data_IF_355643370549
#
_entry.id   IF_355643370549
#
_cell.length_a   1.000
_cell.length_b   1.000
_cell.length_c   1.000
_cell.angle_alpha   90.00
_cell.angle_beta   90.00
_cell.angle_gamma   90.00
#
_symmetry.space_group_name_H-M   'P 1'
#
loop_
_entity.id
_entity.type
_entity.pdbx_description
1 polymer ?
#
# COMPACT_ATOMS: atom_id res chain seq x y z
N UNK A 1 -7.43 -6.70 12.71
CA UNK A 1 -6.98 -6.52 11.75
C UNK A 1 -7.09 -5.78 10.49
N UNK A 2 -8.21 -5.67 10.32
CA UNK A 2 -8.88 -5.72 8.95
C UNK A 2 -9.09 -4.33 8.70
N UNK A 3 -9.54 -3.49 10.11
CA UNK A 3 -8.88 -1.87 9.79
C UNK A 3 -8.20 -1.23 9.12
N UNK A 4 -7.08 -1.75 10.35
CA UNK A 4 -5.53 -1.35 9.67
C UNK A 4 -5.34 -1.24 8.52
N UNK A 5 -5.36 -2.93 8.38
CA UNK A 5 -5.10 -3.50 6.87
C UNK A 5 -5.48 -2.12 5.52
N UNK A 6 -7.28 -1.78 6.06
CA UNK A 6 -7.24 -1.29 5.19
C UNK A 6 -6.75 0.43 4.88
N UNK A 7 -6.78 1.32 6.15
CA UNK A 7 -6.04 2.34 5.95
C UNK A 7 -4.64 2.10 5.54
N UNK A 8 -3.92 0.88 5.90
CA UNK A 8 -2.26 0.92 5.34
C UNK A 8 -2.23 0.69 3.97
N UNK A 9 -3.67 -0.20 3.33
CA UNK A 9 -3.47 -0.59 1.97
C UNK A 9 -3.50 0.74 1.06
N UNK A 10 -4.65 1.64 1.52
CA UNK A 10 -5.23 3.03 1.11
C UNK A 10 -3.57 4.37 0.98
N UNK A 11 -3.18 4.27 1.95
CA UNK A 11 -2.01 5.22 2.44
C UNK A 11 -0.67 4.94 1.65
N UNK A 12 -0.07 3.50 1.71
CA UNK A 12 1.04 3.17 1.14
C UNK A 12 1.15 3.20 -0.20
N UNK A 13 -0.06 2.89 -1.46
CA UNK A 13 0.40 3.54 -2.68
C UNK A 13 0.33 4.43 -3.19
N UNK A 14 -0.46 5.32 -1.81
CA UNK A 14 -0.76 7.09 -2.83
C UNK A 14 0.53 7.70 -1.80
N UNK A 15 1.07 7.10 -0.91
CA UNK A 15 2.58 7.61 -0.19
C UNK A 15 3.71 7.50 -1.62
N UNK A 16 4.03 5.97 -2.19
CA UNK A 16 4.42 6.13 -3.25
C UNK A 16 3.78 6.32 -4.16
N UNK A 17 3.21 6.74 -4.63
CA UNK A 17 3.15 7.62 -5.96
C UNK A 17 3.04 9.34 -5.71
N UNK A 18 3.39 9.89 -4.33
CA UNK A 18 3.47 10.70 -4.36
C UNK A 18 5.36 10.73 -4.24
N UNK A 19 6.03 10.34 -3.85
CA UNK A 19 7.36 10.22 -3.66
C UNK A 19 8.20 10.29 -4.65
N UNK A 20 7.08 9.86 -5.71
CA UNK A 20 8.05 8.78 -7.28
C UNK A 20 8.33 9.69 -8.21
N UNK A 21 9.33 10.02 -9.15
CA UNK A 21 9.37 10.41 -10.03
C UNK A 21 8.40 9.82 -11.37
N UNK A 22 7.38 10.97 -11.91
CA UNK A 22 6.62 10.74 -13.18
C UNK A 22 6.61 9.57 -14.02
N UNK A 23 8.02 9.09 -14.19
CA UNK A 23 8.64 8.49 -15.39
C UNK A 23 8.74 6.64 -15.05
N UNK A 24 8.95 6.59 -13.40
CA UNK A 24 9.00 5.00 -13.02
C UNK A 24 8.02 5.12 -11.79
N UNK A 25 7.04 5.89 -11.65
CA UNK A 25 5.82 5.56 -10.77
C UNK A 25 4.60 4.52 -10.78
N UNK A 26 4.49 4.68 -12.11
CA UNK A 26 3.83 3.06 -12.38
C UNK A 26 4.53 1.73 -11.63
N UNK A 27 5.97 1.65 -12.05
CA UNK A 27 7.11 0.13 -11.35
C UNK A 27 6.78 0.05 -9.90
N UNK A 28 6.83 1.46 -9.17
CA UNK A 28 7.17 1.34 -7.81
C UNK A 28 5.55 1.01 -7.39
N UNK A 29 4.59 1.90 -7.61
CA UNK A 29 3.47 1.74 -7.59
C UNK A 29 2.86 -0.22 -7.86
N UNK A 30 2.84 -1.27 -8.63
CA UNK A 30 3.06 -2.01 -8.86
C UNK A 30 3.98 -2.96 -8.07
N UNK A 31 5.48 -2.47 -7.29
CA UNK A 31 6.35 -2.78 -6.40
C UNK A 31 5.00 -3.37 -5.20
N UNK A 32 4.51 -2.22 -4.55
CA UNK A 32 3.71 -3.04 -3.31
C UNK A 32 3.26 -3.84 -3.33
N UNK A 33 2.30 -4.30 -4.73
CA UNK A 33 1.62 -5.49 -5.21
C UNK A 33 2.54 -6.88 -4.50
N UNK A 34 3.59 -6.58 -5.29
CA UNK A 34 4.61 -7.71 -5.31
C UNK A 34 5.33 -7.63 -4.03
N UNK A 35 5.41 -7.16 -3.04
CA UNK A 35 5.52 -7.07 -1.79
C UNK A 35 4.50 -7.27 -0.72
N UNK A 36 3.19 -7.52 -1.36
CA UNK A 36 2.02 -8.53 -0.81
C UNK A 36 2.56 -9.66 -1.26
N UNK A 37 2.42 -9.92 -2.35
CA UNK A 37 2.61 -11.54 -3.01
C UNK A 37 3.36 -12.05 -1.75
N UNK A 38 5.05 -11.61 -1.84
CA UNK A 38 5.90 -11.97 -0.70
C UNK A 38 5.84 -11.98 0.51
N UNK A 39 4.70 -11.26 1.34
CA UNK A 39 4.32 -11.35 2.50
C UNK A 39 3.67 -12.32 2.50
N UNK A 40 2.47 -12.80 1.72
CA UNK A 40 1.46 -13.87 1.93
C UNK A 40 2.85 -15.37 1.69
N UNK A 41 3.33 -15.32 0.89
CA UNK A 41 4.34 -16.45 0.63
C UNK A 41 4.88 -16.53 2.14
N UNK A 42 5.76 -15.85 2.56
CA UNK A 42 6.55 -15.90 4.11
C UNK A 42 5.23 -16.02 5.06
N UNK A 43 4.22 -15.88 5.06
CA UNK A 43 3.36 -16.20 5.63
C UNK A 43 3.19 -17.65 5.45
N UNK A 44 3.06 -18.44 4.35
CA UNK A 44 2.68 -19.75 4.34
C UNK A 44 3.79 -20.49 4.40
N UNK A 45 4.97 -19.89 4.34
CA UNK A 45 5.97 -20.91 5.06
C UNK A 45 6.08 -20.85 6.14
N UNK A 46 5.65 -19.54 6.91
CA UNK A 46 5.99 -19.78 8.45
C UNK A 46 5.00 -20.76 9.00
N UNK A 47 3.35 -20.48 8.21
CA UNK A 47 2.81 -21.84 8.47
C UNK A 47 3.33 -22.98 8.52
N UNK A 48 3.92 -23.59 7.17
CA UNK A 48 4.70 -24.68 7.45
C UNK A 48 5.53 -24.93 8.35
N UNK A 49 6.42 -24.01 8.68
CA UNK A 49 7.68 -24.07 9.95
C UNK A 49 7.03 -24.18 11.15
N UNK A 50 6.10 -23.80 11.44
CA UNK A 50 5.26 -24.16 12.48
C UNK A 50 4.25 -25.13 12.63
N UNK A 51 4.10 -25.61 11.46
CA UNK A 51 2.98 -26.52 11.92
C UNK A 51 3.56 -28.12 12.32
N UNK A 52 4.61 -28.30 12.20
CA UNK A 52 5.48 -29.40 12.79
C UNK A 52 5.93 -29.27 14.47
N UNK A 53 5.05 -28.33 14.94
CA UNK A 53 5.25 -28.46 16.44
C UNK A 53 4.57 -28.77 17.38
N UNK A 54 5.03 -30.03 17.84
CA UNK A 54 4.54 -31.03 18.76
C UNK A 54 3.40 -29.64 20.00
N UNK A 55 2.44 -30.65 20.45
CA UNK A 55 1.81 -29.84 21.33
C UNK A 55 2.73 -30.06 22.54
N UNK A 56 3.60 -29.28 22.86
CA UNK A 56 4.30 -29.20 24.31
C UNK A 56 3.61 -28.59 25.63
N UNK A 57 1.99 -29.40 25.55
CA UNK A 57 1.16 -29.55 26.98
C UNK A 57 0.38 -28.57 27.54
N UNK A 58 -0.06 -28.02 26.37
CA UNK A 58 -0.71 -26.53 26.50
C UNK A 58 -1.89 -26.98 26.00
N UNK A 59 -2.95 -27.40 26.72
CA UNK A 59 -4.60 -27.68 25.99
C UNK A 59 -5.15 -26.56 25.16
N UNK A 60 -5.32 -26.54 23.51
CA UNK A 60 -5.90 -26.02 22.77
C UNK A 60 -4.81 -25.77 21.57
N UNK A 61 -3.52 -26.27 21.55
CA UNK A 61 -2.71 -26.06 20.17
C UNK A 61 -2.01 -25.06 20.17
N UNK A 62 -0.67 -24.98 20.07
CA UNK A 62 0.70 -23.80 20.60
C UNK A 62 0.43 -23.61 18.89
N UNK A 63 0.70 -24.00 17.56
CA UNK A 63 0.71 -24.21 16.16
C UNK A 63 0.04 -22.62 15.84
N UNK A 64 -1.03 -22.34 16.46
CA UNK A 64 -1.70 -21.29 15.39
C UNK A 64 -1.45 -19.94 16.42
N UNK A 65 -1.38 -20.09 17.31
CA UNK A 65 -0.88 -18.88 18.08
C UNK A 65 0.72 -18.38 17.81
N UNK A 66 1.83 -19.21 17.69
CA UNK A 66 2.80 -19.16 17.03
C UNK A 66 3.02 -18.36 15.33
N UNK A 67 1.55 -19.30 14.58
CA UNK A 67 1.68 -18.41 13.64
C UNK A 67 1.28 -16.74 13.59
N UNK A 68 0.10 -16.73 14.42
CA UNK A 68 -0.12 -15.39 14.61
C UNK A 68 1.35 -14.47 14.96
N UNK A 69 1.80 -15.05 16.02
CA UNK A 69 2.88 -14.68 16.65
C UNK A 69 4.04 -14.01 15.54
N UNK A 70 4.39 -15.22 14.65
CA UNK A 70 5.27 -14.86 13.77
C UNK A 70 4.70 -13.95 12.73
N UNK A 71 3.60 -13.49 12.44
CA UNK A 71 2.83 -12.70 11.74
C UNK A 71 3.33 -11.18 12.33
N UNK A 72 3.77 -10.93 13.61
CA UNK A 72 4.22 -9.88 14.30
C UNK A 72 5.56 -9.48 14.28
N UNK A 73 6.19 -10.30 13.95
CA UNK A 73 7.66 -10.31 13.64
C UNK A 73 8.01 -9.39 12.74
N UNK A 74 7.38 -9.49 11.39
CA UNK A 74 7.51 -7.92 10.48
C UNK A 74 7.03 -6.99 10.86
N UNK A 75 6.00 -6.95 11.53
CA UNK A 75 5.30 -5.69 11.87
C UNK A 75 5.93 -5.14 12.94
N UNK A 76 7.09 -5.36 13.90
CA UNK A 76 7.73 -5.06 14.49
C UNK A 76 8.99 -4.44 13.89
N UNK A 77 9.66 -5.33 13.11
CA UNK A 77 10.42 -4.70 12.02
C UNK A 77 9.78 -3.23 11.61
N UNK A 78 8.47 -3.69 10.93
CA UNK A 78 8.26 -2.09 10.35
C UNK A 78 8.03 -1.03 11.10
N UNK A 79 7.90 -1.65 12.20
CA UNK A 79 7.78 -0.02 13.77
C UNK A 79 9.36 0.29 13.77
N UNK A 80 10.04 -0.23 13.92
CA UNK A 80 11.53 0.13 13.93
C UNK A 80 12.05 0.89 12.68
N UNK A 81 11.76 1.13 11.31
CA UNK A 81 12.43 1.24 10.80
C UNK A 81 10.81 2.80 9.99
N UNK A 82 10.24 2.66 10.49
CA UNK A 82 9.18 4.18 10.49
C UNK A 82 10.07 5.24 10.76
N UNK A 83 11.12 5.38 11.62
CA UNK A 83 11.53 6.98 11.76
C UNK A 83 12.77 7.06 10.29
N UNK A 84 13.11 6.52 9.92
CA UNK A 84 14.18 6.63 9.14
C UNK A 84 13.58 7.01 7.55
N UNK A 85 12.14 6.62 7.47
CA UNK A 85 11.29 6.75 6.10
C UNK A 85 11.07 8.54 6.14
N UNK A 86 11.74 9.43 5.27
CA UNK A 86 11.59 10.92 4.97
C UNK A 86 9.63 10.83 4.83
N UNK A 87 9.41 11.99 5.02
CA UNK A 87 8.14 12.52 5.21
C UNK A 87 7.26 12.76 3.51
N UNK A 88 6.16 12.58 3.64
CA UNK A 88 5.65 12.77 1.93
C UNK A 88 5.92 14.41 1.62
N UNK A 89 6.72 14.70 0.48
CA UNK A 89 6.94 16.20 0.04
C UNK A 89 5.64 16.75 -0.06
N UNK A 90 4.79 16.12 -0.45
CA UNK A 90 3.35 16.42 -0.93
C UNK A 90 2.84 17.15 0.33
N UNK A 91 2.70 16.31 1.05
CA UNK A 91 2.37 16.55 2.31
C UNK A 91 2.88 17.37 3.59
N UNK A 92 3.90 17.64 3.35
CA UNK A 92 4.74 18.27 4.08
C UNK A 92 4.75 20.06 3.18
N UNK A 93 4.51 20.19 1.79
CA UNK A 93 3.92 21.32 1.06
C UNK A 93 2.52 21.88 1.79
N UNK A 94 1.44 21.02 1.97
CA UNK A 94 0.23 21.38 2.02
C UNK A 94 0.02 21.68 3.28
N UNK A 95 1.14 21.63 4.08
CA UNK A 95 1.60 22.20 5.47
C UNK A 95 2.17 23.34 5.55
N UNK A 96 2.78 23.93 4.23
CA UNK A 96 3.44 25.10 4.12
C UNK A 96 4.83 25.35 4.45
N UNK A 97 5.38 24.15 4.89
CA UNK A 97 6.64 23.34 5.16
C UNK A 97 7.40 23.02 3.96
N UNK A 98 7.65 24.31 3.00
CA UNK A 98 8.70 24.41 1.99
C UNK A 98 10.47 23.64 2.35
N UNK A 99 11.40 24.13 3.28
CA UNK A 99 12.20 23.83 3.16
C UNK A 99 12.41 22.12 3.85
N UNK A 100 11.34 21.72 4.84
CA UNK A 100 11.61 20.32 4.85
C UNK A 100 10.99 19.50 4.54
N UNK A 101 10.48 19.96 2.63
CA UNK A 101 9.87 19.24 1.82
C UNK A 101 10.77 19.16 1.13
N UNK A 102 11.96 20.05 0.41
CA UNK A 102 12.76 20.37 -0.54
C UNK A 102 14.14 19.53 0.40
N UNK A 103 14.40 19.09 1.85
CA UNK A 103 15.31 18.23 2.01
C UNK A 103 14.82 16.56 2.01
N UNK A 104 13.47 16.38 2.00
CA UNK A 104 12.66 14.88 1.97
C UNK A 104 13.14 14.65 0.85
N UNK A 105 12.97 15.63 -0.22
CA UNK A 105 13.28 15.32 -1.61
C UNK A 105 14.56 15.11 -1.86
N UNK A 106 15.28 15.95 -1.51
CA UNK A 106 16.99 15.76 -1.15
C UNK A 106 17.12 14.27 -1.22
N UNK A 107 16.50 13.92 0.37
CA UNK A 107 16.60 12.43 1.00
C UNK A 107 16.57 11.32 -0.34
N UNK A 108 15.77 11.23 -1.15
CA UNK A 108 14.71 10.91 -1.89
C UNK A 108 15.24 10.24 -3.50
N UNK A 109 16.52 12.15 -3.81
CA UNK A 109 16.86 12.14 -5.08
C UNK A 109 18.26 12.13 -4.96
N UNK A 110 19.11 11.57 -6.09
CA UNK A 110 20.38 11.56 -6.27
C UNK A 110 21.15 12.88 -6.57
N UNK A 111 20.11 14.15 -7.34
CA UNK A 111 20.91 15.00 -8.06
C UNK A 111 19.97 15.93 -7.37
N UNK A 112 20.38 16.90 -6.72
CA UNK A 112 20.02 18.60 -5.98
C UNK A 112 19.11 19.40 -6.87
N UNK A 113 19.25 19.55 -8.26
CA UNK A 113 18.79 20.38 -9.53
C UNK A 113 17.11 19.32 -9.57
N UNK A 114 17.53 18.13 -9.49
CA UNK A 114 16.36 17.61 -9.92
C UNK A 114 15.32 17.59 -9.08
N UNK A 115 15.81 17.51 -7.69
CA UNK A 115 14.83 17.80 -6.24
C UNK A 115 14.42 18.99 -6.31
N UNK A 116 15.13 20.03 -7.19
CA UNK A 116 14.76 21.46 -6.85
C UNK A 116 13.36 21.65 -7.96
N UNK A 117 14.04 21.41 -9.18
CA UNK A 117 12.92 21.07 -10.32
C UNK A 117 11.29 20.48 -9.89
N UNK A 118 11.40 19.13 -9.18
CA UNK A 118 10.44 18.44 -8.56
C UNK A 118 9.85 19.18 -7.23
N UNK A 119 10.13 19.80 -6.79
CA UNK A 119 9.50 20.67 -5.68
C UNK A 119 8.68 21.89 -6.06
N UNK A 120 9.35 22.11 -7.20
CA UNK A 120 8.68 23.84 -7.46
C UNK A 120 7.73 23.14 -8.79
N UNK A 121 7.80 22.06 -9.11
CA UNK A 121 6.33 21.20 -10.10
C UNK A 121 5.16 20.86 -8.75
N UNK A 122 5.42 20.46 -8.13
CA UNK A 122 4.97 19.85 -7.03
C UNK A 122 4.40 21.37 -6.33
N UNK A 123 4.62 22.21 -6.24
CA UNK A 123 4.47 23.68 -5.70
C UNK A 123 3.24 24.24 -6.54
N UNK A 124 3.61 24.37 -8.11
CA UNK A 124 2.64 25.02 -8.39
C UNK A 124 1.34 23.75 -8.73
N UNK A 125 1.64 22.56 -9.10
CA UNK A 125 0.55 21.65 -9.04
C UNK A 125 -0.78 22.00 -7.48
N UNK A 126 0.27 22.30 -6.34
CA UNK A 126 -0.81 22.09 -5.20
C UNK A 126 -1.45 23.91 -4.93
N UNK A 127 -0.60 24.78 -5.47
CA UNK A 127 -1.37 25.98 -6.03
C UNK A 127 -2.68 26.32 -6.73
N UNK A 128 -2.48 25.68 -8.16
CA UNK A 128 -3.43 24.96 -8.57
C UNK A 128 -4.57 24.61 -8.11
N UNK A 129 -4.31 23.20 -7.12
CA UNK A 129 -5.14 22.45 -6.33
C UNK A 129 -5.84 23.43 -5.43
N UNK A 130 -5.07 24.39 -4.85
CA UNK A 130 -5.59 25.41 -3.70
C UNK A 130 -6.85 26.17 -4.17
N UNK A 131 -6.41 26.74 -5.65
CA UNK A 131 -7.52 27.30 -6.75
C UNK A 131 -8.78 26.48 -6.55
N UNK A 132 -8.77 25.31 -5.93
CA UNK A 132 -10.02 24.51 -6.17
C UNK A 132 -10.59 24.03 -4.89
N UNK A 133 -9.90 24.73 -3.68
CA UNK A 133 -10.39 24.15 -2.52
C UNK A 133 -11.32 24.84 -1.80
N UNK A 134 -11.88 25.59 -2.21
CA UNK A 134 -13.28 26.02 -2.26
C UNK A 134 -14.33 25.68 -2.35
N UNK A 135 -14.43 24.12 -3.10
CA UNK A 135 -15.29 23.47 -3.17
C UNK A 135 -15.76 22.44 -2.77
N UNK A 136 -17.15 22.15 -1.53
CA UNK A 136 -17.75 21.22 -0.65
C UNK A 136 -17.06 19.70 -1.27
N UNK A 137 -16.90 18.72 -0.36
CA UNK A 137 -16.34 17.83 -0.68
C UNK A 137 -17.88 16.91 -1.70
N UNK A 138 -18.86 16.85 -1.17
CA UNK A 138 -20.17 16.41 -1.85
C UNK A 138 -20.04 16.82 -3.21
N UNK A 139 -19.54 18.44 -3.60
CA UNK A 139 -19.85 18.97 -4.85
C UNK A 139 -18.62 18.00 -5.94
N UNK A 140 -17.23 18.17 -5.19
CA UNK A 140 -16.72 16.79 -5.75
C UNK A 140 -17.03 15.58 -6.24
N UNK A 141 -17.70 14.57 -5.24
CA UNK A 141 -18.16 13.56 -5.17
C UNK A 141 -19.20 13.56 -6.88
N UNK A 142 -19.80 14.90 -6.83
CA UNK A 142 -21.14 14.87 -7.59
C UNK A 142 -20.42 15.06 -9.10
N UNK A 143 -19.19 15.47 -9.20
CA UNK A 143 -18.69 16.30 -10.40
C UNK A 143 -17.89 15.09 -10.82
N UNK A 144 -17.15 14.09 -10.14
CA UNK A 144 -16.68 13.03 -9.84
C UNK A 144 -17.57 12.42 -11.34
N UNK A 145 -18.68 12.19 -11.31
CA UNK A 145 -19.79 11.48 -12.52
C UNK A 145 -20.43 12.44 -13.06
N UNK A 146 -19.96 13.61 -13.00
CA UNK A 146 -20.76 14.82 -13.50
C UNK A 146 -20.14 15.38 -15.30
N UNK A 147 -18.78 14.82 -14.74
CA UNK A 147 -17.63 15.76 -15.61
C UNK A 147 -17.35 14.43 -16.64
N UNK A 148 -17.48 14.26 -17.56
CA UNK A 148 -17.16 13.12 -18.75
C UNK A 148 -15.58 12.68 -18.69
N UNK A 149 -14.81 13.88 -18.75
CA UNK A 149 -13.29 13.26 -18.22
C UNK A 149 -13.14 12.30 -16.48
N UNK A 150 -13.74 13.15 -15.99
CA UNK A 150 -13.52 12.71 -14.62
C UNK A 150 -14.36 11.08 -14.26
N UNK A 151 -15.25 11.61 -15.03
CA UNK A 151 -16.62 9.86 -14.94
C UNK A 151 -15.92 8.83 -15.41
N UNK A 152 -15.24 9.34 -16.78
CA UNK A 152 -14.27 7.98 -17.72
C UNK A 152 -13.01 7.34 -16.98
N UNK A 153 -12.26 8.40 -15.96
CA UNK A 153 -11.23 8.11 -15.01
C UNK A 153 -12.16 7.15 -14.12
N UNK A 154 -13.04 7.44 -13.56
CA UNK A 154 -14.14 6.91 -12.51
C UNK A 154 -14.47 5.52 -12.56
N UNK A 155 -14.63 5.35 -13.82
CA UNK A 155 -15.33 4.41 -14.57
C UNK A 155 -14.63 3.30 -14.65
N UNK A 156 -13.45 3.39 -15.31
CA UNK A 156 -12.10 2.59 -15.54
C UNK A 156 -11.36 2.13 -14.45
N UNK A 157 -11.47 2.95 -13.36
CA UNK A 157 -10.92 2.71 -11.79
C UNK A 157 -12.08 1.96 -11.20
N UNK A 158 -13.24 1.94 -11.06
CA UNK A 158 -14.27 1.20 -10.93
C UNK A 158 -14.12 -0.30 -11.58
N UNK A 159 -13.79 -0.40 -13.02
CA UNK A 159 -13.83 -2.13 -13.57
C UNK A 159 -12.17 -2.23 -12.99
N UNK A 160 -11.53 -1.73 -13.25
CA UNK A 160 -10.33 -2.23 -12.89
C UNK A 160 -10.27 -2.76 -11.63
N UNK A 161 -10.94 -2.50 -10.39
CA UNK A 161 -11.01 -3.05 -9.21
C UNK A 161 -11.99 -3.82 -9.34
N UNK A 162 -12.94 -3.64 -9.74
CA UNK A 162 -13.90 -4.67 -9.97
C UNK A 162 -13.48 -6.45 -10.59
N UNK A 163 -12.81 -6.07 -11.56
CA UNK A 163 -12.16 -7.05 -12.14
C UNK A 163 -10.49 -7.76 -11.49
N UNK A 164 -10.12 -6.87 -10.32
CA UNK A 164 -9.40 -7.37 -9.64
C UNK A 164 -9.47 -8.77 -8.61
N UNK A 165 -10.92 -7.99 -7.87
CA UNK A 165 -11.69 -8.78 -6.98
C UNK A 165 -12.47 -10.22 -7.91
N UNK A 166 -12.98 -9.57 -9.18
CA UNK A 166 -13.20 -10.96 -9.61
C UNK A 166 -12.02 -12.00 -10.34
N UNK A 167 -11.50 -12.18 -10.47
CA UNK A 167 -10.37 -12.80 -10.54
C UNK A 167 -10.21 -14.03 -9.68
N UNK A 168 -10.44 -13.60 -8.43
CA UNK A 168 -10.61 -14.67 -7.92
C UNK A 168 -9.20 -15.05 -6.46
N UNK A 169 -8.56 -14.06 -6.96
CA UNK A 169 -7.30 -14.41 -5.93
C UNK A 169 -7.54 -14.21 -5.02
N UNK A 170 -8.34 -13.89 -4.04
CA UNK A 170 -9.09 -14.26 -2.59
C UNK A 170 -9.12 -15.67 -2.55
N UNK A 171 -10.28 -15.85 -2.91
CA UNK A 171 -10.76 -17.32 -3.20
C UNK A 171 -9.51 -18.32 -3.11
N UNK A 172 -8.68 -18.36 -4.39
CA UNK A 172 -7.49 -18.91 -4.12
C UNK A 172 -6.56 -19.24 -3.18
N UNK A 173 -6.22 -17.86 -2.88
CA UNK A 173 -5.64 -17.60 -1.56
C UNK A 173 -6.20 -18.32 -0.06
N UNK A 174 -7.30 -18.52 0.31
CA UNK A 174 -7.95 -19.12 1.66
C UNK A 174 -8.41 -20.47 0.55
N UNK A 175 -8.99 -21.09 -0.15
CA UNK A 175 -8.65 -22.45 -0.30
C UNK A 175 -7.82 -23.25 -0.82
N UNK A 176 -6.43 -22.43 -1.34
CA UNK A 176 -5.19 -23.08 -1.24
C UNK A 176 -5.34 -24.29 -0.96
N UNK A 177 -5.31 -24.54 0.48
CA UNK A 177 -5.28 -26.06 1.17
C UNK A 177 -5.78 -26.82 0.62
N UNK A 178 -7.00 -26.26 0.98
CA UNK A 178 -8.44 -27.31 0.27
C UNK A 178 -8.62 -28.17 -0.46
N UNK A 179 -8.03 -26.87 -1.45
CA UNK A 179 -7.84 -27.20 -3.04
C UNK A 179 -7.00 -28.38 -3.45
N UNK A 180 -6.01 -28.18 -2.51
CA UNK A 180 -4.62 -29.24 -2.77
C UNK A 180 -5.01 -30.56 -2.19
N UNK A 181 -5.38 -30.84 -0.99
CA UNK A 181 -6.35 -31.73 -0.45
C UNK A 181 -7.03 -32.57 -1.43
N UNK A 182 -8.12 -31.61 -1.89
CA UNK A 182 -8.97 -32.43 -2.80
C UNK A 182 -8.36 -32.97 -4.01
N UNK A 183 -7.15 -32.19 -4.61
CA UNK A 183 -6.40 -32.71 -5.96
C UNK A 183 -5.74 -33.84 -5.76
N UNK A 184 -5.97 -34.84 -4.48
CA UNK A 184 -4.67 -35.72 -3.78
C UNK A 184 -3.63 -35.36 -3.63
N UNK A 185 -2.91 -34.65 -3.84
CA UNK A 185 -1.28 -34.10 -2.39
C UNK A 185 -1.57 -34.68 -1.40
N UNK A 186 -0.88 -35.22 -0.85
CA UNK A 186 -0.29 -35.71 0.53
C UNK A 186 0.00 -34.35 1.69
N UNK A 187 -0.41 -34.31 2.61
CA UNK A 187 -0.87 -33.26 3.80
C UNK A 187 0.98 -33.23 3.82
#
# INVERSE_FOLDING_TARGET
>A
MGFGIGIKSATVPAYAAECTPKQIRGALVMLWQFFTAFGIMLGYVACLAFYHVGDRGIGGGLNWRLMLGAAGLPAVFVLFQIPFVPESPRWLMGKGRHKDSYESLNAMRLDKIAAARDTFYQYVLLQEEAAYEGIPTWKRLIEMFTIRRNRNGAFAAWIVMFMQQFCGINAIVYYNSTIFIRSGFTE
#
